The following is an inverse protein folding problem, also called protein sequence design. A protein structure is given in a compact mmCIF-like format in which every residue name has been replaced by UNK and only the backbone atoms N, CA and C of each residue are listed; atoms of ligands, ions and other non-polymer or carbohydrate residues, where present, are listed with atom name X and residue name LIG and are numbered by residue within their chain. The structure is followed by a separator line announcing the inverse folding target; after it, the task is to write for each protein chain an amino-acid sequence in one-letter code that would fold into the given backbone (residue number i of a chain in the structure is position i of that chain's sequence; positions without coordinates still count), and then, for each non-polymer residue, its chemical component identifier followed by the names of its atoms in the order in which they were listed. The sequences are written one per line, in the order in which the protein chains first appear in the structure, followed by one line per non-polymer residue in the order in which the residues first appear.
data_IF_510813913085
#
_entry.id   IF_510813913085
#
_cell.length_a   1.000
_cell.length_b   1.000
_cell.length_c   1.000
_cell.angle_alpha   90.00
_cell.angle_beta   90.00
_cell.angle_gamma   90.00
#
_symmetry.space_group_name_H-M   'P 1'
#
loop_
_entity.id
_entity.type
_entity.pdbx_description
1 polymer ?
#
# COMPACT_ATOMS: atom_id res chain seq x y z
N UNK A 1 9.73 3.21 -9.24
CA UNK A 1 10.07 3.21 -7.92
C UNK A 1 9.99 1.95 -7.92
N UNK A 2 10.31 1.17 -6.94
CA UNK A 2 9.87 -0.53 -6.91
C UNK A 2 9.75 -0.50 -5.18
N UNK A 3 8.92 -1.74 -4.99
CA UNK A 3 8.59 -2.22 -3.81
C UNK A 3 9.27 -3.89 -3.89
N UNK A 4 9.16 -4.18 -2.14
CA UNK A 4 9.09 -5.39 -2.11
C UNK A 4 7.66 -6.17 -2.12
N UNK A 5 6.31 -5.43 -1.46
CA UNK A 5 5.05 -6.11 -1.60
C UNK A 5 4.09 -5.43 -3.16
N UNK A 6 3.38 -6.11 -3.20
CA UNK A 6 2.92 -5.55 -4.43
C UNK A 6 1.88 -4.28 -3.73
N UNK A 7 2.14 -3.63 -5.19
CA UNK A 7 1.46 -2.40 -5.12
C UNK A 7 -0.62 -2.59 -5.04
N UNK A 8 -0.87 -2.67 -4.00
CA UNK A 8 -2.73 -2.82 -4.23
C UNK A 8 -3.49 -1.92 -4.55
N UNK A 9 -2.97 -0.35 -4.02
CA UNK A 9 -3.94 1.21 -4.51
C UNK A 9 -2.87 2.34 -5.15
N UNK A 10 -3.28 2.68 -5.81
CA UNK A 10 -2.98 4.04 -6.02
C UNK A 10 -3.51 4.77 -6.13
N UNK A 11 -3.74 6.09 -4.90
CA UNK A 11 -4.29 7.33 -4.36
C UNK A 11 -3.90 8.60 -5.41
N UNK A 12 -4.28 9.10 -6.44
CA UNK A 12 -4.13 10.47 -6.76
C UNK A 12 -5.56 11.36 -6.95
N UNK A 13 -4.84 12.51 -7.18
CA UNK A 13 -5.57 13.86 -7.46
C UNK A 13 -6.36 13.88 -5.65
N UNK A 14 -6.62 15.70 -5.68
CA UNK A 14 -6.60 16.29 -4.55
C UNK A 14 -7.78 16.10 -3.77
N UNK A 15 -8.83 15.60 -4.11
CA UNK A 15 -10.21 15.66 -3.31
C UNK A 15 -9.82 13.77 -2.71
N UNK A 16 -9.10 13.14 -4.05
CA UNK A 16 -9.04 11.48 -3.41
C UNK A 16 -8.33 11.41 -2.56
N UNK A 17 -6.87 12.46 -2.43
CA UNK A 17 -5.92 12.50 -1.71
C UNK A 17 -6.62 12.41 -0.22
N UNK A 18 -6.87 13.85 -0.06
CA UNK A 18 -7.54 14.83 1.41
C UNK A 18 -8.62 13.94 1.81
N UNK A 19 -9.54 13.38 1.31
CA UNK A 19 -10.58 12.26 1.78
C UNK A 19 -10.22 10.84 2.71
N UNK A 20 -9.10 10.35 2.03
CA UNK A 20 -8.09 9.06 2.37
C UNK A 20 -7.29 9.81 3.46
N UNK A 21 -6.60 10.68 4.08
CA UNK A 21 -5.96 10.93 5.09
C UNK A 21 -6.03 10.11 5.87
N UNK A 22 -7.50 10.36 6.61
CA UNK A 22 -7.61 9.64 8.21
C UNK A 22 -7.53 7.31 7.69
N UNK A 23 -8.36 7.33 7.12
CA UNK A 23 -8.05 6.03 6.21
C UNK A 23 -6.32 5.00 6.15
N UNK A 24 -6.23 5.37 4.72
CA UNK A 24 -4.91 5.53 4.07
C UNK A 24 -3.52 6.11 4.36
N UNK A 25 -3.96 7.16 5.66
CA UNK A 25 -2.96 7.69 5.69
C UNK A 25 -1.32 7.28 6.55
N UNK A 26 -0.21 7.18 6.35
CA UNK A 26 0.61 6.68 7.31
C UNK A 26 0.85 7.55 8.67
N UNK A 27 0.81 6.86 9.78
CA UNK A 27 0.36 6.98 11.19
C UNK A 27 1.59 8.44 11.24
N UNK A 28 0.94 9.51 11.70
CA UNK A 28 2.05 10.82 12.73
C UNK A 28 2.13 11.74 11.30
N UNK A 29 2.28 11.32 10.13
CA UNK A 29 2.30 12.16 9.23
C UNK A 29 0.88 13.46 9.12
N UNK A 30 1.64 14.75 9.09
CA UNK A 30 0.50 15.54 9.05
C UNK A 30 1.11 16.13 7.66
N UNK A 31 -0.58 16.30 6.97
CA UNK A 31 -0.58 15.88 5.34
C UNK A 31 -0.92 17.46 5.73
N UNK A 32 -0.79 18.00 3.72
CA UNK A 32 -0.78 19.47 3.38
C UNK A 32 -2.43 19.66 2.85
N UNK A 33 -3.28 19.70 3.70
CA UNK A 33 -4.75 19.01 3.43
C UNK A 33 -5.38 20.26 2.62
N UNK A 34 -6.38 20.74 1.56
CA UNK A 34 -7.40 21.36 1.55
C UNK A 34 -6.59 22.25 0.55
N UNK A 35 -6.41 22.32 -0.87
CA UNK A 35 -6.04 23.47 -1.74
C UNK A 35 -5.18 23.82 -1.90
N UNK A 36 -3.61 23.35 -1.25
CA UNK A 36 -2.49 23.92 -1.66
C UNK A 36 -1.46 23.15 -2.48
N UNK A 37 -1.69 22.36 -2.96
CA UNK A 37 -0.46 21.62 -4.21
C UNK A 37 -0.60 19.75 -4.07
N UNK A 38 -1.75 18.88 -4.21
CA UNK A 38 -2.32 17.92 -4.14
C UNK A 38 -2.81 17.91 -5.53
N UNK A 39 -2.54 18.43 -6.65
CA UNK A 39 -3.44 18.08 -8.11
C UNK A 39 -2.96 17.34 -8.86
N UNK A 40 -2.18 16.00 -8.51
CA UNK A 40 -1.73 15.49 -9.81
C UNK A 40 -2.70 15.01 -10.60
N UNK A 41 -2.90 15.22 -12.07
CA UNK A 41 -4.00 15.13 -12.69
C UNK A 41 -3.25 14.19 -13.82
N UNK A 42 -3.54 13.16 -14.37
CA UNK A 42 -3.49 11.81 -14.98
C UNK A 42 -3.97 12.72 -16.70
N UNK A 43 -3.49 14.09 -16.75
CA UNK A 43 -4.10 14.55 -18.25
C UNK A 43 -3.07 14.48 -19.57
N UNK A 44 -2.47 13.28 -19.80
CA UNK A 44 -1.92 13.17 -20.82
C UNK A 44 -0.45 12.39 -20.92
N UNK A 45 0.48 12.90 -22.03
CA UNK A 45 1.28 11.99 -22.17
C UNK A 45 2.91 12.98 -20.99
N UNK A 46 2.69 13.81 -20.57
CA UNK A 46 3.40 14.58 -19.53
C UNK A 46 2.90 13.95 -17.76
N UNK A 47 2.30 13.88 -17.57
CA UNK A 47 1.63 12.94 -16.71
C UNK A 47 1.10 11.69 -16.34
N UNK A 48 1.42 11.24 -16.04
CA UNK A 48 0.87 9.48 -16.26
C UNK A 48 1.78 8.67 -15.05
N UNK A 49 1.25 7.26 -14.93
CA UNK A 49 1.82 6.07 -14.25
C UNK A 49 1.53 4.88 -15.06
N UNK A 50 3.01 4.02 -14.90
CA UNK A 50 2.23 2.64 -15.41
C UNK A 50 3.00 1.42 -14.22
N UNK A 51 1.99 0.62 -13.91
CA UNK A 51 2.72 -0.49 -13.27
C UNK A 51 2.91 -1.99 -14.30
N UNK A 52 4.41 -2.15 -13.12
CA UNK A 52 4.63 -3.58 -13.64
C UNK A 52 4.11 -4.53 -13.61
N UNK A 53 3.75 -6.02 -14.84
CA UNK A 53 2.83 -6.74 -14.34
C UNK A 53 2.89 -7.62 -12.76
N UNK A 54 4.10 -7.44 -12.43
CA UNK A 54 3.90 -8.20 -10.76
C UNK A 54 3.26 -7.20 -9.78
N UNK A 55 2.70 -5.88 -10.09
CA UNK A 55 2.24 -4.68 -9.35
C UNK A 55 3.53 -4.37 -8.54
N UNK A 56 4.93 -4.42 -8.62
CA UNK A 56 5.66 -4.47 -7.94
C UNK A 56 6.76 -2.84 -8.21
N UNK A 57 6.53 -2.26 -9.22
CA UNK A 57 7.10 -1.43 -9.49
C UNK A 57 6.33 -0.35 -10.21
N UNK A 58 6.39 0.79 -9.77
CA UNK A 58 5.42 2.13 -10.27
C UNK A 58 6.90 2.78 -11.26
N UNK A 59 6.44 2.87 -12.17
CA UNK A 59 7.13 4.41 -13.45
C UNK A 59 6.22 5.22 -13.56
N UNK A 60 6.61 6.76 -13.35
CA UNK A 60 5.71 7.81 -13.48
C UNK A 60 6.26 8.82 -14.27
N UNK A 61 5.81 9.90 -14.53
CA UNK A 61 6.12 11.04 -15.42
C UNK A 61 5.17 12.11 -14.62
N UNK A 62 5.77 13.22 -14.01
CA UNK A 62 4.99 14.21 -13.27
C UNK A 62 5.97 15.32 -14.12
N UNK A 63 4.93 16.09 -14.55
CA UNK A 63 5.34 17.54 -14.81
C UNK A 63 4.60 19.22 -13.84
N UNK A 64 5.08 19.02 -12.78
CA UNK A 64 4.42 19.80 -12.01
C UNK A 64 4.95 21.81 -12.72
N UNK A 65 3.29 22.10 -12.76
CA UNK A 65 3.59 23.55 -13.83
C UNK A 65 2.74 24.91 -12.34
N UNK A 66 2.59 23.90 -10.91
CA UNK A 66 2.15 24.93 -10.22
C UNK A 66 3.06 24.09 -8.71
N UNK A 67 2.61 23.82 -7.35
CA UNK A 67 2.97 23.72 -6.21
C UNK A 67 3.64 22.42 -6.10
N UNK A 68 2.90 21.59 -6.16
CA UNK A 68 3.63 20.25 -5.84
C UNK A 68 2.12 18.95 -6.12
N UNK A 69 2.96 17.87 -6.84
CA UNK A 69 2.24 16.77 -7.24
C UNK A 69 2.45 15.74 -6.16
N UNK A 70 1.04 15.49 -5.26
CA UNK A 70 1.41 14.10 -4.43
C UNK A 70 0.56 12.76 -4.99
N UNK A 71 0.76 11.70 -4.67
CA UNK A 71 0.38 10.58 -4.85
C UNK A 71 0.61 9.41 -3.81
N UNK A 72 -0.17 9.09 -3.26
CA UNK A 72 -0.33 7.79 -2.06
C UNK A 72 -0.26 6.57 -3.06
N UNK A 73 1.00 5.77 -2.66
CA UNK A 73 1.15 4.45 -3.03
C UNK A 73 0.71 3.60 -1.67
N UNK A 74 -0.40 2.59 -1.64
CA UNK A 74 -0.87 1.62 -1.15
C UNK A 74 0.17 -0.06 -0.99
N UNK A 75 1.12 -0.57 -0.55
CA UNK A 75 1.57 -1.44 -0.30
C UNK A 75 0.95 -2.75 -0.27
N UNK A 76 0.73 -4.03 -0.43
CA UNK A 76 0.36 -4.95 0.74
C UNK A 76 1.25 -5.26 2.15
N UNK A 77 0.29 -4.72 3.12
CA UNK A 77 1.37 -5.57 4.43
C UNK A 77 1.65 -6.62 4.43
N UNK A 78 2.90 -7.18 5.10
CA UNK A 78 3.27 -8.70 4.90
C UNK A 78 2.69 -8.80 6.08
N UNK A 79 1.43 -9.88 5.59
CA UNK A 79 0.46 -10.57 7.01
C UNK A 79 1.22 -11.41 7.73
N UNK A 80 2.09 -10.89 9.00
CA UNK A 80 2.46 -12.14 10.06
C UNK A 80 1.81 -13.28 9.97
N UNK A 81 2.03 -14.55 9.49
CA UNK A 81 1.80 -15.52 9.97
C UNK A 81 0.92 -15.56 11.13
N UNK A 82 -0.77 -15.62 10.78
CA UNK A 82 -1.17 -15.55 11.52
C UNK A 82 -1.14 -16.67 12.93
N UNK A 83 -1.48 -16.46 14.52
CA UNK A 83 -1.44 -17.79 15.18
C UNK A 83 -2.42 -18.90 14.79
N UNK A 84 -2.96 -18.89 13.38
CA UNK A 84 -3.48 -20.14 13.07
C UNK A 84 -2.30 -20.76 12.95
N UNK A 85 -1.17 -20.83 12.05
CA UNK A 85 0.07 -21.16 11.93
C UNK A 85 0.78 -22.35 13.31
N UNK A 86 0.81 -21.25 14.59
CA UNK A 86 1.30 -21.86 15.72
C UNK A 86 -0.24 -22.90 16.48
N UNK A 87 -1.54 -22.37 15.96
CA UNK A 87 -2.40 -23.45 16.65
C UNK A 87 -2.73 -24.39 15.47
N UNK A 88 -2.37 -24.33 14.42
CA UNK A 88 -2.20 -25.51 13.41
C UNK A 88 -0.70 -26.75 13.83
N UNK A 89 0.32 -25.58 14.38
CA UNK A 89 1.63 -26.61 14.99
C UNK A 89 1.42 -27.19 16.11
N UNK A 90 0.64 -26.61 17.16
CA UNK A 90 0.11 -27.29 18.26
C UNK A 90 -0.63 -28.50 18.30
N UNK A 91 -1.67 -28.22 17.61
CA UNK A 91 -2.23 -29.48 17.12
C UNK A 91 -2.15 -30.43 16.62
N UNK A 92 -0.69 -30.34 15.68
CA UNK A 92 -0.22 -31.32 15.12
C UNK A 92 0.75 -32.00 16.28
N UNK A 93 1.15 -31.21 17.13
CA UNK A 93 2.46 -31.91 18.57
C UNK A 93 1.55 -32.84 19.17
N UNK A 94 0.24 -32.16 19.55
CA UNK A 94 -0.65 -32.63 20.43
C UNK A 94 -1.06 -34.25 19.55
N UNK A 95 -1.56 -34.31 19.00
CA UNK A 95 -2.06 -35.23 18.33
C UNK A 95 -1.25 -36.61 18.05
N UNK A 96 0.00 -36.01 18.15
CA UNK A 96 1.51 -37.23 18.14
C UNK A 96 1.92 -37.27 19.72
N UNK A 97 1.60 -36.46 20.81
CA UNK A 97 1.58 -36.51 21.76
C UNK A 97 0.66 -38.02 22.47
N UNK A 98 -0.57 -37.88 22.11
CA UNK A 98 -1.46 -38.55 22.40
C UNK A 98 -1.22 -39.76 21.58
N UNK A 99 -0.89 -40.18 20.24
CA UNK A 99 -0.31 -41.61 19.57
C UNK A 99 0.90 -42.06 20.77
N UNK A 100 1.78 -41.74 21.40
CA UNK A 100 2.60 -42.20 22.23
C UNK A 100 2.24 -42.61 23.95
N UNK A 101 0.57 -42.54 23.91
CA UNK A 101 0.62 -42.60 25.37
C UNK A 101 -0.67 -43.91 25.13
N UNK A 102 -1.03 -44.22 24.03
CA UNK A 102 -1.77 -45.81 24.29
C UNK A 102 -0.58 -46.64 23.52
#
# INVERSE_FOLDING_TARGET
MTFEQAIVGIIYKQSELDDTDEMFGAVGTVYSGGGSGRIFELDGSNNFFTLSPDAKTLSFSTVVAHNMDDMRILVASPVPVPGAAWFMASALLGLVGFKRRQ
#
